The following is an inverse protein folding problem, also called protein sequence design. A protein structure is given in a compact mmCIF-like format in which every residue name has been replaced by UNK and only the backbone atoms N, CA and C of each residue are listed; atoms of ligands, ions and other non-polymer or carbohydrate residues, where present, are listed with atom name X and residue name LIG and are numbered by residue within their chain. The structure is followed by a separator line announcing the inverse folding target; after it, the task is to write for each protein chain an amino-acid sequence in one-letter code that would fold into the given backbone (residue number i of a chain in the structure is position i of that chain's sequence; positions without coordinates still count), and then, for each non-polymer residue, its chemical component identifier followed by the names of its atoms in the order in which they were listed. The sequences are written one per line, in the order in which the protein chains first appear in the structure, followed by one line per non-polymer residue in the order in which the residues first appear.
data_IF_783280456568
#
_entry.id   IF_783280456568
#
_cell.length_a   1.000
_cell.length_b   1.000
_cell.length_c   1.000
_cell.angle_alpha   90.00
_cell.angle_beta   90.00
_cell.angle_gamma   90.00
#
_symmetry.space_group_name_H-M   'P 1'
#
loop_
_entity.id
_entity.type
_entity.pdbx_description
1 polymer ?
#
# COMPACT_ATOMS: atom_id res chain seq x y z
N UNK A 1 25.48 27.10 -1.65
CA UNK A 1 25.74 26.98 -0.15
C UNK A 1 25.61 25.75 -0.08
N UNK A 2 26.44 25.74 1.67
CA UNK A 2 26.65 24.31 2.02
C UNK A 2 25.12 23.93 2.01
N UNK A 3 24.60 22.98 2.25
CA UNK A 3 23.52 22.26 2.07
C UNK A 3 23.70 21.86 4.37
N UNK A 4 23.12 22.25 4.81
CA UNK A 4 23.23 21.62 5.90
C UNK A 4 22.06 20.43 6.41
N UNK A 5 22.58 19.53 7.31
CA UNK A 5 22.13 18.05 7.37
C UNK A 5 21.10 18.48 8.26
N UNK A 6 19.82 17.74 7.93
CA UNK A 6 18.42 18.32 8.83
C UNK A 6 17.99 19.94 8.64
N UNK A 7 18.60 21.01 8.20
CA UNK A 7 17.77 22.10 8.15
C UNK A 7 17.08 22.04 7.08
N UNK A 8 17.05 21.63 6.55
CA UNK A 8 16.10 22.30 5.12
C UNK A 8 14.72 22.06 5.10
N UNK A 9 13.92 22.27 5.07
CA UNK A 9 12.60 21.74 5.14
C UNK A 9 11.71 21.70 3.65
N UNK A 10 11.21 20.95 2.85
CA UNK A 10 10.67 21.07 1.49
C UNK A 10 8.86 21.19 2.04
N UNK A 11 8.35 22.66 1.73
CA UNK A 11 6.87 23.14 2.08
C UNK A 11 7.13 23.23 3.59
N UNK A 12 5.70 23.17 4.02
CA UNK A 12 5.09 23.49 5.50
C UNK A 12 3.70 22.66 5.95
N UNK A 13 3.26 23.62 6.96
CA UNK A 13 1.68 23.24 6.97
C UNK A 13 0.76 23.99 5.84
N UNK A 14 1.29 25.42 5.92
CA UNK A 14 0.73 26.39 4.99
C UNK A 14 0.71 26.18 3.51
N UNK A 15 2.16 25.66 3.03
CA UNK A 15 2.59 25.88 1.31
C UNK A 15 2.75 24.25 1.20
N UNK A 16 2.17 23.20 1.13
CA UNK A 16 2.42 22.72 0.38
C UNK A 16 2.33 22.14 -1.05
N UNK A 17 3.60 21.17 -1.24
CA UNK A 17 3.05 20.81 -2.86
C UNK A 17 2.16 19.87 -3.57
N UNK A 18 1.40 20.21 -4.54
CA UNK A 18 0.28 18.95 -4.32
C UNK A 18 1.15 17.32 -4.28
N UNK A 19 1.99 17.41 -5.84
CA UNK A 19 2.73 16.13 -5.75
C UNK A 19 4.15 16.00 -6.17
N UNK A 20 4.55 14.97 -5.36
CA UNK A 20 6.23 14.53 -5.50
C UNK A 20 6.06 13.28 -6.61
N UNK A 21 7.03 13.71 -7.67
CA UNK A 21 7.37 12.95 -8.87
C UNK A 21 9.20 11.99 -8.40
N UNK A 22 9.34 10.89 -8.54
CA UNK A 22 10.51 10.90 -8.19
C UNK A 22 10.78 9.31 -8.97
N UNK A 23 12.30 9.65 -9.73
CA UNK A 23 12.45 8.15 -10.51
C UNK A 23 13.23 7.38 -9.58
N UNK A 24 13.92 7.36 -8.82
CA UNK A 24 14.65 7.05 -8.25
C UNK A 24 13.86 6.53 -6.33
N UNK A 25 14.94 6.18 -5.44
CA UNK A 25 14.48 6.25 -4.33
C UNK A 25 14.84 7.38 -3.22
N UNK A 26 13.29 7.13 -2.66
CA UNK A 26 13.32 8.28 -1.44
C UNK A 26 13.53 7.84 -0.08
N UNK A 27 14.21 8.21 0.73
CA UNK A 27 15.09 7.87 1.61
C UNK A 27 15.03 8.95 2.99
N UNK A 28 13.51 8.15 4.09
CA UNK A 28 13.13 9.08 4.75
C UNK A 28 13.42 7.94 6.11
N UNK A 29 13.62 8.77 6.90
CA UNK A 29 13.49 7.94 9.01
C UNK A 29 11.77 7.36 9.16
N UNK A 30 10.85 8.35 8.34
CA UNK A 30 9.59 8.07 8.51
C UNK A 30 8.90 8.38 7.46
N UNK A 31 7.49 8.16 7.02
CA UNK A 31 6.28 8.79 6.46
C UNK A 31 5.21 8.80 6.95
N UNK A 32 4.69 9.88 7.07
CA UNK A 32 3.06 10.21 7.87
C UNK A 32 2.34 9.77 6.59
N UNK A 33 1.23 9.34 6.40
CA UNK A 33 0.22 9.06 5.70
C UNK A 33 -0.99 9.71 6.49
N UNK A 34 -1.70 11.09 6.04
CA UNK A 34 -2.48 11.92 6.57
C UNK A 34 -3.73 10.55 5.86
N UNK A 35 -4.54 10.50 7.71
CA UNK A 35 -5.60 9.53 7.26
C UNK A 35 -6.98 10.09 8.60
N UNK A 36 -6.83 11.21 8.45
CA UNK A 36 -8.10 11.93 9.67
C UNK A 36 -9.43 11.62 9.21
N UNK A 37 -9.95 11.22 10.23
CA UNK A 37 -11.78 10.93 10.11
C UNK A 37 -12.51 11.92 9.77
N UNK A 38 -11.92 13.11 10.13
CA UNK A 38 -12.49 14.54 9.24
C UNK A 38 -12.12 14.82 7.93
N UNK A 39 -11.24 13.97 7.46
CA UNK A 39 -11.19 14.11 5.94
C UNK A 39 -11.90 13.10 5.06
N UNK A 40 -12.50 12.15 5.69
CA UNK A 40 -12.99 10.90 4.98
C UNK A 40 -14.77 10.97 4.89
N UNK A 41 -15.52 10.96 4.10
CA UNK A 41 -16.75 10.15 4.65
C UNK A 41 -17.23 8.99 3.67
N UNK A 42 -18.33 8.16 3.77
CA UNK A 42 -18.45 6.88 3.69
C UNK A 42 -17.95 5.58 3.69
N UNK A 43 -17.09 5.72 5.30
CA UNK A 43 -16.21 5.16 6.07
C UNK A 43 -16.75 3.39 6.18
N UNK A 44 -16.58 2.70 5.45
CA UNK A 44 -17.16 0.86 5.79
C UNK A 44 -16.09 0.23 5.76
N UNK A 45 -16.17 -1.08 6.99
CA UNK A 45 -15.45 -2.02 7.17
C UNK A 45 -15.29 -2.84 6.05
N UNK A 46 -14.18 -3.09 5.05
CA UNK A 46 -13.86 -4.03 4.40
C UNK A 46 -14.06 -5.75 4.54
N UNK A 47 -15.07 -6.19 3.70
CA UNK A 47 -15.68 -7.59 3.54
C UNK A 47 -14.59 -8.48 2.37
N UNK A 48 -15.00 -9.73 2.92
CA UNK A 48 -14.05 -10.46 1.40
C UNK A 48 -12.35 -10.09 1.23
N UNK A 49 -12.18 -9.48 2.31
CA UNK A 49 -10.69 -9.49 2.60
C UNK A 49 -9.73 -10.49 2.29
N UNK A 50 -9.55 -11.96 2.93
CA UNK A 50 -8.96 -13.05 2.92
C UNK A 50 -8.98 -13.25 0.89
N UNK A 51 -10.10 -13.48 1.10
CA UNK A 51 -10.03 -14.19 -0.42
C UNK A 51 -9.18 -13.29 -1.16
N UNK A 52 -9.65 -11.97 -1.61
CA UNK A 52 -8.55 -11.17 -1.92
C UNK A 52 -7.13 -11.06 -1.98
N UNK A 53 -6.69 -11.46 -0.76
CA UNK A 53 -5.54 -12.21 -0.21
C UNK A 53 -4.72 -12.96 -0.91
N UNK A 54 -5.82 -13.82 -0.92
CA UNK A 54 -5.94 -15.25 -1.46
C UNK A 54 -5.26 -15.72 -2.95
N UNK A 55 -6.19 -14.21 -3.70
CA UNK A 55 -6.30 -13.94 -4.99
C UNK A 55 -4.77 -13.56 -5.41
N UNK A 56 -4.40 -12.58 -4.91
CA UNK A 56 -2.97 -11.90 -5.13
C UNK A 56 -2.04 -12.64 -5.17
N UNK A 57 -0.32 -12.30 -5.49
CA UNK A 57 1.09 -12.87 -5.39
C UNK A 57 1.90 -12.20 -4.68
N UNK A 58 2.92 -12.48 -4.27
CA UNK A 58 4.15 -11.88 -3.93
C UNK A 58 5.03 -12.40 -5.30
N UNK A 59 6.23 -11.73 -5.47
CA UNK A 59 6.98 -11.75 -6.42
C UNK A 59 8.36 -11.18 -6.92
N UNK A 60 8.86 -11.98 -6.69
CA UNK A 60 10.26 -11.62 -7.60
C UNK A 60 10.66 -10.65 -8.49
N UNK A 61 11.38 -10.08 -9.35
CA UNK A 61 11.46 -9.14 -10.02
C UNK A 61 12.96 -8.58 -10.19
N UNK A 62 12.96 -8.39 -11.64
CA UNK A 62 14.51 -7.72 -11.87
C UNK A 62 14.17 -6.37 -12.74
N UNK A 63 14.31 -5.20 -12.24
CA UNK A 63 14.11 -3.94 -13.15
C UNK A 63 14.70 -3.99 -14.42
N UNK A 64 14.10 -3.81 -15.54
CA UNK A 64 14.43 -3.94 -16.90
C UNK A 64 15.78 -2.74 -17.02
N UNK A 65 15.49 -1.38 -16.70
CA UNK A 65 16.29 -0.49 -16.70
C UNK A 65 17.56 -0.60 -15.96
N UNK A 66 18.11 -1.59 -15.33
CA UNK A 66 19.30 -1.75 -14.00
C UNK A 66 19.44 -2.92 -14.02
N UNK A 67 18.57 -4.06 -14.20
CA UNK A 67 19.06 -5.27 -13.38
C UNK A 67 18.84 -5.81 -12.34
N UNK A 68 18.49 -4.35 -11.32
CA UNK A 68 18.07 -4.78 -9.69
C UNK A 68 17.10 -5.60 -9.40
N UNK A 69 17.38 -6.54 -9.06
CA UNK A 69 15.96 -7.22 -7.84
C UNK A 69 15.44 -6.81 -7.19
N UNK A 70 14.19 -7.13 -6.78
CA UNK A 70 13.75 -6.56 -6.07
C UNK A 70 12.13 -7.76 -5.57
N UNK A 71 11.29 -7.83 -4.42
CA UNK A 71 10.40 -8.32 -4.20
C UNK A 71 9.28 -7.50 -4.48
N UNK A 72 8.02 -8.10 -4.83
CA UNK A 72 6.91 -7.17 -4.63
C UNK A 72 5.16 -7.48 -5.74
N UNK A 73 4.82 -6.70 -6.23
CA UNK A 73 3.43 -6.88 -6.53
C UNK A 73 3.14 -6.32 -8.11
N UNK A 74 2.27 -7.63 -8.89
CA UNK A 74 2.19 -7.02 -10.23
C UNK A 74 1.00 -5.57 -10.65
N UNK A 75 1.35 -4.75 -10.79
CA UNK A 75 0.27 -3.94 -10.41
C UNK A 75 -1.05 -4.35 -11.49
N UNK A 76 -0.98 -4.85 -12.54
CA UNK A 76 -2.00 -5.18 -13.28
C UNK A 76 -2.73 -6.46 -12.42
N UNK A 77 -1.82 -7.10 -11.84
CA UNK A 77 -2.68 -8.59 -11.15
C UNK A 77 -3.67 -7.89 -9.94
N UNK A 78 -2.61 -7.11 -9.33
CA UNK A 78 -3.10 -6.01 -7.96
C UNK A 78 -4.75 -5.22 -8.77
N UNK A 79 -4.58 -4.72 -10.01
CA UNK A 79 -5.82 -4.08 -10.12
C UNK A 79 -7.40 -4.91 -10.29
N UNK A 80 -6.36 -6.10 -10.87
CA UNK A 80 -8.12 -6.96 -11.35
C UNK A 80 -8.91 -7.45 -9.56
N UNK A 81 -8.11 -7.36 -8.77
CA UNK A 81 -8.62 -7.87 -7.16
C UNK A 81 -8.62 -6.20 -6.08
N UNK A 82 -8.38 -5.75 -6.78
CA UNK A 82 -8.38 -4.20 -5.70
C UNK A 82 -7.85 -3.31 -6.56
N UNK A 83 -8.95 -2.82 -7.03
CA UNK A 83 -8.23 -1.29 -8.32
C UNK A 83 -8.21 -0.19 -7.07
N UNK A 84 -9.11 0.11 -6.23
CA UNK A 84 -9.05 0.93 -5.98
C UNK A 84 -7.74 1.13 -5.04
N UNK A 85 -5.93 0.18 -5.04
CA UNK A 85 -5.35 0.47 -4.66
C UNK A 85 -4.08 0.58 -5.76
N UNK A 86 -4.61 0.65 -7.22
CA UNK A 86 -3.93 0.90 -7.86
C UNK A 86 -4.25 2.63 -9.17
N UNK A 87 -3.16 3.10 -9.37
CA UNK A 87 -3.11 4.42 -10.35
C UNK A 87 -2.65 4.04 -11.40
N UNK A 88 -3.29 4.65 -12.39
CA UNK A 88 -2.39 4.62 -13.77
C UNK A 88 -2.19 6.11 -14.04
N UNK A 89 -1.51 6.40 -14.64
CA UNK A 89 -1.03 7.60 -15.06
C UNK A 89 -1.10 7.83 -16.37
N UNK A 90 -0.79 9.19 -17.34
CA UNK A 90 -1.27 9.46 -18.86
C UNK A 90 -0.75 8.72 -19.56
N UNK A 91 0.40 7.76 -18.86
CA UNK A 91 1.60 7.08 -20.16
C UNK A 91 0.82 5.82 -20.20
N UNK A 92 -0.26 5.31 -19.06
CA UNK A 92 -0.73 4.37 -19.18
C UNK A 92 0.05 3.07 -18.31
N UNK A 93 1.05 3.67 -17.41
CA UNK A 93 1.90 2.77 -16.37
C UNK A 93 1.48 2.81 -14.82
N UNK A 94 0.91 1.75 -14.70
CA UNK A 94 0.55 1.46 -13.04
C UNK A 94 1.38 1.55 -11.95
N UNK A 95 0.92 2.12 -10.92
CA UNK A 95 1.76 2.10 -9.51
C UNK A 95 0.47 1.85 -8.21
N UNK A 96 1.20 1.06 -7.46
CA UNK A 96 0.56 0.45 -6.41
C UNK A 96 0.90 1.17 -5.26
N UNK A 97 -0.58 1.68 -4.12
CA UNK A 97 -0.56 2.33 -3.25
C UNK A 97 -0.30 1.22 -2.03
N UNK A 98 1.04 0.72 -1.74
CA UNK A 98 1.44 -0.57 -0.90
C UNK A 98 1.04 -0.12 0.55
N UNK A 99 0.97 0.88 1.09
CA UNK A 99 0.50 1.54 2.30
C UNK A 99 -0.76 1.05 2.17
N UNK A 100 -1.71 0.91 1.53
CA UNK A 100 -3.13 1.20 1.60
C UNK A 100 -3.88 -0.17 1.83
N UNK A 101 -2.58 -1.49 0.95
CA UNK A 101 -2.90 -2.81 1.66
C UNK A 101 -2.75 -3.16 2.50
N UNK A 102 -2.30 -2.48 3.76
CA UNK A 102 -2.51 -2.39 5.20
C UNK A 102 -3.67 -3.02 5.52
N UNK A 103 -4.86 -1.90 5.27
CA UNK A 103 -6.17 -1.91 5.10
C UNK A 103 -6.89 -3.68 5.02
N UNK A 104 -6.28 -4.16 4.11
CA UNK A 104 -6.76 -5.12 3.69
C UNK A 104 -6.13 -6.75 4.29
N UNK A 105 -5.17 -6.54 4.70
CA UNK A 105 -4.51 -7.61 5.42
C UNK A 105 -4.84 -7.60 6.57
N UNK A 106 -5.68 -6.56 7.28
CA UNK A 106 -5.86 -6.34 8.69
C UNK A 106 -6.89 -7.08 8.66
N UNK A 107 -8.08 -6.82 7.65
CA UNK A 107 -9.10 -7.27 7.72
C UNK A 107 -8.77 -8.86 7.26
N UNK A 108 -8.33 -9.82 6.20
CA UNK A 108 -7.58 -10.68 5.65
C UNK A 108 -7.57 -11.70 7.18
N UNK A 109 -6.53 -10.99 8.00
CA UNK A 109 -6.17 -11.49 9.63
C UNK A 109 -7.50 -11.73 10.76
N UNK A 110 -7.99 -10.97 10.47
CA UNK A 110 -8.95 -10.97 11.42
C UNK A 110 -10.26 -12.20 10.78
N UNK A 111 -10.42 -12.33 9.22
CA UNK A 111 -11.21 -13.36 8.68
C UNK A 111 -10.87 -14.78 8.52
N UNK A 112 -9.66 -14.94 8.85
CA UNK A 112 -8.28 -16.14 8.83
C UNK A 112 -8.62 -16.35 10.40
N UNK A 113 -8.53 -15.68 11.50
CA UNK A 113 -8.82 -16.11 12.76
C UNK A 113 -10.08 -16.32 13.22
N UNK A 114 -11.25 -15.44 12.52
CA UNK A 114 -12.62 -16.49 12.88
C UNK A 114 -12.51 -17.89 12.25
N UNK A 115 -11.97 -17.98 11.26
CA UNK A 115 -12.27 -19.46 10.37
C UNK A 115 -11.48 -20.35 11.21
N UNK A 116 -10.25 -19.85 11.91
CA UNK A 116 -9.05 -20.92 13.73
C UNK A 116 -9.99 -21.06 14.23
N UNK A 117 -10.71 -19.90 14.65
CA UNK A 117 -11.13 -19.71 16.03
C UNK A 117 -12.47 -21.25 15.78
N UNK A 118 -12.99 -21.45 14.32
CA UNK A 118 -14.29 -21.97 14.30
C UNK A 118 -14.03 -23.45 14.47
N UNK A 119 -12.72 -23.47 13.42
CA UNK A 119 -11.90 -24.96 13.46
C UNK A 119 -11.57 -25.60 14.82
N UNK A 120 -11.08 -24.54 15.51
CA UNK A 120 -10.80 -25.16 17.12
C UNK A 120 -11.86 -25.91 18.12
N UNK A 121 -12.90 -24.81 17.83
CA UNK A 121 -14.59 -25.17 18.25
C UNK A 121 -14.65 -26.98 17.64
N UNK A 122 -14.88 -26.78 16.30
CA UNK A 122 -14.80 -28.65 15.83
C UNK A 122 -14.12 -29.42 16.54
N UNK A 123 -13.07 -29.00 16.92
CA UNK A 123 -11.55 -29.78 17.35
C UNK A 123 -11.87 -29.96 18.81
N UNK A 124 -12.54 -29.31 19.41
CA UNK A 124 -12.25 -29.40 21.06
C UNK A 124 -13.82 -30.23 21.11
N UNK A 125 -15.66 -30.69 19.56
CA UNK A 125 -15.92 -31.34 20.40
C UNK A 125 -15.57 -32.92 19.98
#
# INVERSE_FOLDING_TARGET
GALSNGALTLGDASYKFNDGHFSGTVNAANFNTTSDATLKTNVETLTGSLDAVKSLRGVSFDWLENGNSEVGVIAQEVEAVLPDVVSTNAEGIKSVKYGNMVAVLIEAMKEQQLRIEALELKLGE
#
